data_IF_093915890769
#
_entry.id   IF_093915890769
#
_cell.length_a   1.000
_cell.length_b   1.000
_cell.length_c   1.000
_cell.angle_alpha   90.00
_cell.angle_beta   90.00
_cell.angle_gamma   90.00
#
_symmetry.space_group_name_H-M   'P 1'
#
loop_
_entity.id
_entity.type
_entity.pdbx_description
1 polymer ?
#
# COMPACT_ATOMS: atom_id res chain seq x y z
N UNK A 1 -10.75 4.73 -17.51
CA UNK A 1 -9.75 3.56 -17.13
C UNK A 1 -8.75 3.31 -16.75
N UNK A 2 -8.55 2.16 -16.15
CA UNK A 2 -7.21 1.88 -15.24
C UNK A 2 -6.43 2.45 -15.87
N UNK A 3 -4.88 2.63 -15.15
CA UNK A 3 -3.72 3.83 -15.74
C UNK A 3 -3.43 2.82 -16.80
N UNK A 4 -2.86 3.83 -17.76
CA UNK A 4 -3.03 3.58 -19.30
C UNK A 4 -1.34 3.04 -19.21
N UNK A 5 -0.20 3.97 -18.31
CA UNK A 5 1.30 4.23 -18.51
C UNK A 5 1.42 3.95 -17.07
N UNK A 6 1.12 2.64 -16.62
CA UNK A 6 1.49 2.90 -15.17
C UNK A 6 2.77 2.50 -15.31
N UNK A 7 3.39 2.76 -14.08
CA UNK A 7 4.61 2.71 -13.45
C UNK A 7 5.35 2.80 -12.39
N UNK A 8 6.61 2.90 -12.49
CA UNK A 8 7.38 3.44 -11.15
C UNK A 8 8.37 4.74 -11.65
N UNK A 9 8.79 5.77 -11.37
CA UNK A 9 10.15 7.13 -11.79
C UNK A 9 10.99 7.00 -10.61
N UNK A 10 12.00 6.40 -11.23
CA UNK A 10 13.53 6.43 -9.65
C UNK A 10 14.05 8.01 -10.12
N UNK A 11 14.29 8.85 -9.87
CA UNK A 11 15.65 9.81 -9.95
C UNK A 11 15.94 10.45 -8.13
N UNK A 12 16.41 11.68 -8.59
CA UNK A 12 17.76 12.57 -7.48
C UNK A 12 16.44 13.34 -7.22
N UNK A 13 16.00 13.73 -6.54
CA UNK A 13 15.35 15.30 -6.51
C UNK A 13 16.07 15.96 -5.97
N UNK A 14 16.08 17.51 -6.65
CA UNK A 14 16.95 18.35 -6.90
C UNK A 14 15.96 20.18 -6.68
N UNK A 15 14.81 20.04 -6.61
CA UNK A 15 13.76 21.37 -6.32
C UNK A 15 12.04 20.50 -5.93
N UNK A 16 11.85 21.60 -4.63
CA UNK A 16 10.34 21.43 -4.66
C UNK A 16 9.41 22.40 -5.23
N UNK A 17 7.98 22.58 -4.89
CA UNK A 17 6.89 23.20 -5.36
C UNK A 17 6.11 23.23 -4.25
N UNK A 18 5.29 23.84 -3.50
CA UNK A 18 3.95 23.66 -2.72
C UNK A 18 2.30 23.72 -4.04
N UNK A 19 1.75 22.63 -3.15
CA UNK A 19 0.07 22.95 -4.07
C UNK A 19 -0.14 24.15 -3.97
N UNK A 20 -0.11 25.36 -4.66
CA UNK A 20 -1.15 26.12 -4.69
C UNK A 20 -2.46 26.54 -5.36
N UNK A 21 -3.57 27.53 -4.87
CA UNK A 21 -4.66 27.36 -6.06
C UNK A 21 -5.93 26.37 -5.61
N UNK A 22 -6.90 26.53 -6.83
CA UNK A 22 -7.76 25.73 -6.85
C UNK A 22 -7.81 24.16 -7.57
N UNK A 23 -7.10 23.70 -7.89
CA UNK A 23 -6.53 22.30 -7.61
C UNK A 23 -4.96 21.82 -6.98
N UNK A 24 -4.39 22.65 -6.05
CA UNK A 24 -3.32 22.12 -5.57
C UNK A 24 -2.68 21.04 -5.45
N UNK A 25 -1.32 20.52 -6.47
CA UNK A 25 -0.46 19.65 -6.05
C UNK A 25 0.64 20.29 -5.59
N UNK A 26 1.11 19.38 -4.77
CA UNK A 26 2.78 19.46 -4.51
C UNK A 26 3.72 19.17 -5.46
N UNK A 27 5.07 19.79 -6.39
CA UNK A 27 5.66 19.56 -7.32
C UNK A 27 6.66 18.95 -6.55
N UNK A 28 7.63 18.45 -7.42
CA UNK A 28 8.71 17.45 -6.68
C UNK A 28 9.51 17.47 -8.52
N UNK A 29 10.72 18.47 -8.68
CA UNK A 29 11.57 18.22 -9.62
C UNK A 29 12.31 17.22 -9.02
N UNK A 30 12.89 16.27 -10.56
CA UNK A 30 13.30 15.34 -10.61
C UNK A 30 14.40 15.10 -11.74
N UNK A 31 15.56 14.17 -11.27
CA UNK A 31 16.72 14.17 -12.48
C UNK A 31 16.88 12.35 -13.06
N UNK A 32 17.25 11.88 -13.55
CA UNK A 32 17.02 10.57 -13.65
C UNK A 32 18.51 10.29 -14.78
N UNK A 33 19.44 11.20 -14.41
CA UNK A 33 20.82 11.36 -15.16
C UNK A 33 20.29 12.17 -16.35
N UNK A 34 19.55 12.19 -17.10
CA UNK A 34 19.98 12.24 -18.16
C UNK A 34 18.57 13.19 -18.67
N UNK A 35 17.27 13.18 -18.43
CA UNK A 35 16.41 14.46 -18.54
C UNK A 35 15.70 14.20 -17.26
N UNK A 36 14.88 15.84 -16.87
CA UNK A 36 14.29 16.17 -16.22
C UNK A 36 12.73 15.91 -15.76
N UNK A 37 12.51 15.30 -14.60
CA UNK A 37 10.93 14.98 -14.55
C UNK A 37 10.03 15.65 -13.68
N UNK A 38 8.86 16.15 -13.69
CA UNK A 38 8.27 16.84 -12.83
C UNK A 38 7.17 15.59 -12.13
N UNK A 39 7.10 15.11 -10.97
CA UNK A 39 6.51 14.60 -10.00
C UNK A 39 5.12 15.13 -9.59
N UNK A 40 3.73 14.82 -10.19
CA UNK A 40 3.07 15.62 -9.46
C UNK A 40 1.85 15.19 -8.37
N UNK A 41 1.67 15.61 -7.38
CA UNK A 41 1.08 14.92 -5.88
C UNK A 41 -0.28 15.71 -6.06
N UNK A 42 -1.68 15.40 -5.71
CA UNK A 42 -2.77 15.91 -5.71
C UNK A 42 -2.94 15.78 -3.93
N UNK A 43 -2.89 17.31 -3.65
CA UNK A 43 -2.96 17.54 -2.02
C UNK A 43 -4.47 17.95 -2.15
N UNK A 44 -5.16 17.99 -2.87
CA UNK A 44 -7.11 17.59 -2.24
C UNK A 44 -7.50 17.41 -3.48
N UNK A 45 -8.74 16.57 -3.06
CA UNK A 45 -9.93 16.26 -3.95
C UNK A 45 -10.42 17.39 -4.45
N UNK A 46 -11.63 16.77 -5.90
CA UNK A 46 -12.38 17.97 -5.90
C UNK A 46 -13.62 17.84 -5.50
N UNK A 47 -14.22 16.17 -4.98
CA UNK A 47 -15.15 15.95 -4.80
C UNK A 47 -15.14 15.65 -2.51
N UNK A 48 -15.97 16.14 -2.71
CA UNK A 48 -16.05 16.13 -0.71
C UNK A 48 -16.45 14.92 -0.54
N UNK A 49 -16.14 14.28 0.95
CA UNK A 49 -15.03 15.42 1.66
C UNK A 49 -13.84 14.99 0.83
N UNK A 50 -13.06 16.60 1.09
CA UNK A 50 -12.52 16.84 -0.26
C UNK A 50 -10.51 16.65 0.22
N UNK A 51 -10.35 16.32 1.43
CA UNK A 51 -9.29 15.85 2.35
C UNK A 51 -8.83 14.39 1.80
N UNK A 52 -7.55 14.44 2.04
CA UNK A 52 -7.05 13.02 1.76
C UNK A 52 -6.42 12.28 2.99
N UNK A 53 -6.65 10.86 2.78
CA UNK A 53 -6.08 10.40 3.70
C UNK A 53 -3.99 10.29 3.09
N UNK A 54 -3.57 10.11 4.43
CA UNK A 54 -1.96 10.04 4.26
C UNK A 54 -1.70 9.53 5.37
N UNK A 55 -0.66 8.52 4.97
CA UNK A 55 0.13 7.51 5.93
C UNK A 55 1.45 7.41 5.17
N UNK A 56 2.20 8.24 6.51
CA UNK A 56 3.78 7.96 6.11
C UNK A 56 4.60 6.89 7.11
N UNK A 57 4.88 5.49 6.57
CA UNK A 57 6.00 5.22 7.38
C UNK A 57 7.23 5.57 7.02
N UNK A 58 7.62 5.73 8.42
CA UNK A 58 9.15 6.94 8.43
C UNK A 58 10.41 5.45 8.34
N UNK A 59 10.37 4.40 8.24
CA UNK A 59 10.62 2.97 8.10
C UNK A 59 10.31 2.12 7.66
N UNK A 60 9.45 2.38 6.65
CA UNK A 60 9.28 1.35 5.53
C UNK A 60 9.78 0.31 5.50
N UNK A 61 9.61 -1.10 5.65
CA UNK A 61 9.89 -2.33 5.15
C UNK A 61 9.05 -2.98 4.64
N UNK A 62 9.44 -3.50 3.69
CA UNK A 62 8.71 -3.97 2.23
C UNK A 62 9.40 -4.97 1.36
N UNK A 63 8.98 -5.74 1.63
CA UNK A 63 10.12 -7.11 -0.30
C UNK A 63 10.18 -6.17 -1.26
N UNK A 64 9.44 -5.70 -1.20
CA UNK A 64 9.45 -4.53 -2.95
C UNK A 64 10.79 -3.38 -2.93
N UNK A 65 11.26 -3.30 -1.87
CA UNK A 65 12.51 -1.99 -1.78
C UNK A 65 13.64 -2.70 -2.43
N UNK A 66 13.79 -4.26 -2.15
CA UNK A 66 14.83 -4.45 -2.13
C UNK A 66 14.76 -4.44 -3.99
N UNK A 67 13.98 -4.70 -4.70
CA UNK A 67 13.76 -4.55 -6.63
C UNK A 67 13.95 -3.64 -6.62
N UNK A 68 13.21 -2.09 -6.31
CA UNK A 68 13.52 -0.77 -6.11
C UNK A 68 14.87 -0.50 -5.96
N UNK A 69 15.68 -0.90 -5.15
CA UNK A 69 17.01 -0.50 -5.08
C UNK A 69 17.68 -0.77 -6.28
N UNK A 70 17.52 -1.98 -7.01
CA UNK A 70 18.10 -2.31 -8.16
C UNK A 70 17.69 -2.01 -9.60
N UNK A 71 16.63 -1.07 -9.23
CA UNK A 71 16.31 0.02 -10.94
C UNK A 71 17.17 0.71 -10.89
N UNK A 72 17.38 0.87 -12.44
CA UNK A 72 18.79 2.34 -12.77
C UNK A 72 17.25 3.52 -12.89
N UNK A 73 17.82 4.63 -12.85
CA UNK A 73 17.23 5.84 -13.25
C UNK A 73 16.41 6.18 -13.97
N UNK A 74 15.46 6.60 -13.89
CA UNK A 74 14.29 6.43 -15.07
C UNK A 74 13.02 6.34 -14.76
N UNK A 75 11.92 6.19 -15.88
CA UNK A 75 10.76 5.45 -15.50
C UNK A 75 10.82 4.11 -16.18
N UNK A 76 9.81 3.34 -15.26
CA UNK A 76 9.99 2.19 -15.95
C UNK A 76 8.60 1.09 -15.92
N UNK A 77 8.20 1.14 -17.04
CA UNK A 77 6.76 0.60 -16.86
C UNK A 77 6.01 -0.97 -15.69
N UNK A 78 5.41 -1.02 -15.54
CA UNK A 78 5.13 -1.82 -14.25
C UNK A 78 4.04 -2.83 -15.23
N UNK A 79 3.82 -3.65 -15.17
CA UNK A 79 2.69 -4.74 -15.59
C UNK A 79 1.82 -4.46 -13.80
N UNK A 80 0.57 -4.26 -14.09
CA UNK A 80 -0.37 -4.31 -13.24
C UNK A 80 -0.74 -5.41 -12.41
N UNK A 81 0.54 -6.35 -11.76
CA UNK A 81 0.00 -7.17 -11.75
C UNK A 81 0.63 -7.96 -9.95
N UNK A 82 -0.01 -9.25 -9.59
CA UNK A 82 0.73 -9.86 -8.38
C UNK A 82 1.78 -10.03 -8.59
N UNK A 83 3.23 -9.88 -6.95
CA UNK A 83 3.90 -10.62 -7.05
C UNK A 83 5.21 -9.94 -7.71
N UNK A 84 4.84 -8.66 -8.58
CA UNK A 84 5.61 -7.32 -8.79
C UNK A 84 5.85 -6.32 -7.95
N UNK A 85 6.82 -5.13 -8.35
CA UNK A 85 6.68 -3.86 -7.77
C UNK A 85 5.33 -2.95 -7.81
N UNK A 86 4.38 -3.25 -8.77
CA UNK A 86 3.17 -2.24 -8.57
C UNK A 86 2.70 -2.53 -7.07
N UNK A 87 2.34 -1.00 -6.92
CA UNK A 87 1.95 -1.00 -5.76
C UNK A 87 0.13 -1.25 -5.47
N UNK A 88 -0.37 -2.01 -4.74
CA UNK A 88 -1.71 -1.85 -4.83
C UNK A 88 -2.03 -2.04 -2.63
N UNK A 89 -2.38 -0.97 -2.30
CA UNK A 89 -2.59 -0.94 -0.85
C UNK A 89 -3.08 -1.85 -0.35
N UNK A 90 -4.27 -2.47 -0.95
CA UNK A 90 -4.77 -3.73 -0.18
C UNK A 90 -4.47 -5.15 0.12
N UNK A 91 -3.75 -5.17 -1.77
CA UNK A 91 -3.40 -6.80 -1.91
C UNK A 91 -2.34 -6.75 -1.74
N UNK A 92 -0.92 -5.91 -1.91
CA UNK A 92 0.12 -6.05 -1.41
C UNK A 92 0.42 -5.77 0.13
N UNK A 93 -0.38 -5.85 0.86
CA UNK A 93 -0.12 -5.14 2.57
C UNK A 93 1.46 -4.06 2.62
N UNK A 94 0.69 -3.08 1.66
CA UNK A 94 1.98 -1.98 2.03
C UNK A 94 1.78 -1.33 3.36
N UNK A 95 0.91 -1.18 4.07
CA UNK A 95 0.21 -0.87 4.95
C UNK A 95 -0.62 -0.89 6.07
N UNK A 96 -0.67 -0.59 7.59
CA UNK A 96 -2.03 -0.99 7.92
C UNK A 96 -3.06 0.14 7.61
N UNK A 97 -4.18 -0.09 7.00
CA UNK A 97 -5.15 1.31 6.66
C UNK A 97 -6.17 1.80 7.78
N UNK A 98 -6.04 1.30 9.08
CA UNK A 98 -7.07 2.07 10.40
C UNK A 98 -5.52 2.84 10.48
N UNK A 99 -4.30 3.15 10.50
CA UNK A 99 -2.96 3.85 10.55
C UNK A 99 -3.02 5.06 9.64
N UNK A 100 -4.06 5.66 8.44
CA UNK A 100 -4.20 6.40 7.71
C UNK A 100 -4.87 7.70 8.57
N UNK A 101 -4.71 8.83 8.75
CA UNK A 101 -5.43 9.69 8.99
C UNK A 101 -5.69 10.83 8.41
N UNK A 102 -6.92 11.30 8.49
CA UNK A 102 -7.38 12.95 7.32
C UNK A 102 -6.00 14.01 7.58
N UNK A 103 -6.03 14.34 6.56
CA UNK A 103 -4.98 15.66 6.92
C UNK A 103 -5.11 17.09 6.22
N UNK A 104 -5.65 18.19 6.74
CA UNK A 104 -5.81 19.42 5.89
C UNK A 104 -5.02 19.52 4.76
N UNK A 105 -5.03 20.00 3.75
CA UNK A 105 -4.06 20.14 2.63
C UNK A 105 -3.26 21.55 2.68
N UNK A 106 -3.60 22.26 3.57
CA UNK A 106 -2.58 23.82 3.78
C UNK A 106 -3.80 24.54 5.18
N UNK A 107 -2.93 24.59 6.34
CA UNK A 107 -3.73 24.98 7.26
C UNK A 107 -2.54 25.77 7.85
N UNK A 108 -2.43 27.26 8.79
CA UNK A 108 -1.73 28.17 9.71
C UNK A 108 -1.26 26.91 10.58
N UNK A 109 0.43 27.20 10.71
CA UNK A 109 0.62 26.28 11.75
C UNK A 109 1.59 25.32 11.20
N UNK A 110 2.58 24.77 12.08
CA UNK A 110 4.06 24.19 11.65
C UNK A 110 3.30 22.00 11.76
N UNK A 111 3.35 21.49 10.75
CA UNK A 111 3.51 20.14 10.89
C UNK A 111 2.27 19.57 11.16
N UNK A 112 1.26 20.67 10.44
CA UNK A 112 -0.45 20.14 10.19
C UNK A 112 -0.86 20.07 9.23
N UNK A 113 0.06 19.98 7.59
CA UNK A 113 -0.68 20.12 6.10
C UNK A 113 -0.19 19.35 5.45
N UNK A 114 -0.96 19.01 4.53
CA UNK A 114 0.22 17.25 3.61
C UNK A 114 1.11 18.24 3.00
N UNK A 115 1.20 19.41 2.70
CA UNK A 115 2.00 20.39 1.61
C UNK A 115 3.22 20.19 2.46
N UNK A 116 3.14 20.62 4.16
CA UNK A 116 4.53 20.62 4.90
C UNK A 116 5.12 19.19 5.41
N UNK A 117 4.22 18.46 5.58
CA UNK A 117 4.21 16.96 5.24
C UNK A 117 5.66 16.39 4.31
N UNK A 118 4.82 16.30 2.59
CA UNK A 118 5.56 16.44 1.91
C UNK A 118 7.13 17.01 1.56
N UNK A 119 7.04 18.09 2.16
CA UNK A 119 7.87 19.01 1.66
C UNK A 119 9.19 18.66 2.90
N UNK A 120 8.67 18.63 4.07
CA UNK A 120 9.80 17.78 4.83
C UNK A 120 10.37 16.72 4.28
N UNK A 121 10.02 15.71 3.85
CA UNK A 121 10.52 14.72 3.41
C UNK A 121 11.25 14.31 2.12
N UNK A 122 10.68 15.07 1.17
CA UNK A 122 11.52 15.48 -0.11
C UNK A 122 12.64 16.83 0.33
N UNK A 123 12.60 17.96 1.35
CA UNK A 123 13.55 18.29 1.11
C UNK A 123 14.59 17.65 1.90
N UNK A 124 14.74 16.39 2.41
CA UNK A 124 15.36 15.52 3.31
C UNK A 124 16.00 14.90 2.06
N UNK A 125 15.41 14.17 0.78
CA UNK A 125 15.90 13.67 0.19
C UNK A 125 16.67 14.44 -0.77
N UNK A 126 16.20 16.02 -1.66
CA UNK A 126 16.59 16.77 -1.99
C UNK A 126 18.25 17.23 -1.37
N UNK A 127 18.57 17.35 -0.10
CA UNK A 127 19.58 17.65 0.69
C UNK A 127 20.93 16.72 0.73
N UNK A 128 20.54 15.21 0.77
CA UNK A 128 21.09 14.46 0.70
C UNK A 128 21.85 13.13 -0.75
N UNK A 129 22.90 14.01 -0.85
CA UNK A 129 23.40 13.55 -2.35
C UNK A 129 22.92 12.37 -2.94
N UNK A 130 23.43 11.10 -2.00
CA UNK A 130 22.76 9.71 -2.41
C UNK A 130 21.22 9.11 -2.32
N UNK A 131 20.69 10.09 -1.84
CA UNK A 131 19.20 9.73 -1.82
C UNK A 131 18.25 9.68 -3.52
N UNK A 132 17.55 8.42 -3.43
CA UNK A 132 16.48 8.68 -4.60
C UNK A 132 15.06 8.41 -4.02
N UNK A 133 14.61 8.81 -4.81
CA UNK A 133 13.04 9.27 -5.11
C UNK A 133 12.25 8.08 -5.80
N UNK A 134 11.04 7.69 -5.58
CA UNK A 134 10.15 7.15 -6.20
C UNK A 134 9.00 6.88 -6.20
N UNK A 135 8.51 8.02 -7.25
CA UNK A 135 7.01 7.96 -7.51
C UNK A 135 6.38 6.64 -8.27
N UNK A 136 5.37 6.46 -8.04
CA UNK A 136 4.62 5.48 -7.98
C UNK A 136 3.29 5.84 -9.23
N UNK A 137 2.58 6.06 -10.54
CA UNK A 137 1.71 6.22 -10.91
C UNK A 137 1.75 6.12 -12.69
N UNK A 138 0.66 7.18 -12.95
CA UNK A 138 1.01 6.96 -14.64
C UNK A 138 1.53 7.91 -14.87
N UNK A 139 2.31 7.99 -16.20
CA UNK A 139 3.62 8.88 -16.94
C UNK A 139 2.62 9.58 -17.67
N UNK A 140 2.89 10.46 -18.11
CA UNK A 140 2.55 11.51 -19.28
C UNK A 140 3.88 12.31 -19.97
N UNK A 141 4.53 12.52 -21.28
CA UNK A 141 4.93 12.84 -21.94
C UNK A 141 5.89 11.93 -22.34
N UNK A 142 7.11 12.13 -23.04
CA UNK A 142 7.48 13.54 -23.20
C UNK A 142 6.43 14.70 -24.37
N UNK A 143 6.31 15.63 -23.64
CA UNK A 143 5.70 16.64 -24.38
C UNK A 143 6.51 17.87 -25.61
N UNK A 144 6.32 18.13 -26.38
CA UNK A 144 6.64 19.25 -26.92
C UNK A 144 6.56 20.65 -26.60
N UNK A 145 5.72 20.90 -25.55
CA UNK A 145 5.90 22.16 -24.69
C UNK A 145 6.75 22.57 -23.32
N UNK A 146 7.31 23.52 -22.90
CA UNK A 146 8.21 23.15 -21.59
C UNK A 146 6.87 22.68 -20.19
N UNK A 147 7.72 22.38 -19.49
CA UNK A 147 6.93 22.33 -17.89
C UNK A 147 6.70 23.60 -17.20
N UNK A 148 5.01 23.55 -17.00
CA UNK A 148 4.68 25.06 -16.34
C UNK A 148 5.92 25.21 -15.23
N UNK A 149 6.07 24.57 -14.50
CA UNK A 149 6.87 24.66 -12.64
C UNK A 149 7.95 25.13 -13.03
N UNK A 150 8.78 24.22 -13.82
CA UNK A 150 10.17 23.96 -13.56
C UNK A 150 10.60 24.16 -15.29
N UNK A 151 10.08 24.79 -16.24
CA UNK A 151 10.64 25.40 -17.31
C UNK A 151 11.29 24.30 -18.39
N UNK A 152 11.74 22.98 -17.79
CA UNK A 152 12.12 21.99 -18.24
C UNK A 152 11.93 21.92 -19.82
N UNK A 153 12.55 21.07 -20.68
CA UNK A 153 11.98 20.97 -22.33
C UNK A 153 12.79 19.37 -22.47
N UNK A 154 11.89 18.18 -23.01
CA UNK A 154 10.66 17.97 -22.82
C UNK A 154 9.67 17.97 -21.49
N UNK A 155 8.52 18.63 -21.36
CA UNK A 155 8.03 17.98 -20.93
C UNK A 155 7.46 17.07 -20.20
N UNK A 156 8.01 16.40 -19.21
CA UNK A 156 7.83 14.66 -19.08
C UNK A 156 7.60 14.74 -17.27
N UNK A 157 6.56 13.71 -17.18
CA UNK A 157 7.01 13.34 -15.74
C UNK A 157 5.80 12.12 -14.99
N UNK A 158 5.15 11.83 -13.81
CA UNK A 158 4.29 11.23 -13.26
C UNK A 158 3.18 11.45 -12.42
N UNK A 159 1.90 11.36 -12.73
CA UNK A 159 0.90 11.72 -11.46
C UNK A 159 0.03 10.97 -11.60
N UNK A 160 -0.96 10.80 -10.73
CA UNK A 160 -1.73 9.88 -10.05
C UNK A 160 -1.56 9.44 -8.51
N UNK A 161 -0.34 10.04 -8.00
CA UNK A 161 0.36 9.57 -6.78
C UNK A 161 -0.78 9.06 -5.75
N UNK A 162 -1.87 8.56 -5.82
CA UNK A 162 -2.32 8.36 -4.96
C UNK A 162 -3.42 6.53 -4.93
N UNK A 163 -3.87 6.03 -4.35
CA UNK A 163 -4.99 4.82 -4.37
C UNK A 163 -5.78 5.26 -5.36
N UNK A 164 -5.12 4.21 -6.78
CA UNK A 164 -6.02 4.36 -7.70
C UNK A 164 -7.38 2.99 -7.68
N UNK A 165 -7.68 2.95 -6.71
CA UNK A 165 -9.00 2.17 -6.64
C UNK A 165 -9.70 2.13 -5.70
N UNK A 166 -11.10 1.68 -5.30
CA UNK A 166 -12.12 1.58 -4.54
C UNK A 166 -12.51 2.91 -4.50
N UNK A 167 -12.83 3.62 -5.64
CA UNK A 167 -14.10 4.10 -6.12
C UNK A 167 -14.92 4.32 -6.16
N UNK A 168 -16.16 5.47 -5.95
CA UNK A 168 -17.53 5.51 -6.16
C UNK A 168 -17.90 5.72 -7.54
N UNK A 169 -19.07 4.71 -7.82
CA UNK A 169 -19.30 4.66 -9.26
C UNK A 169 -19.27 5.26 -10.27
N UNK A 170 -19.47 7.12 -10.10
CA UNK A 170 -18.97 7.84 -11.00
C UNK A 170 -17.38 8.11 -11.25
N UNK A 171 -16.42 7.63 -10.66
CA UNK A 171 -14.78 7.21 -10.94
C UNK A 171 -14.89 5.51 -10.91
N UNK A 172 -15.54 4.99 -11.14
CA UNK A 172 -15.15 3.52 -11.29
C UNK A 172 -14.13 3.20 -12.78
N UNK A 173 -14.70 4.17 -13.35
CA UNK A 173 -13.59 3.98 -14.64
C UNK A 173 -12.03 4.09 -14.57
N UNK A 174 -11.67 4.62 -13.28
CA UNK A 174 -10.40 4.95 -13.04
C UNK A 174 -9.68 3.74 -12.29
N UNK A 175 -10.49 2.58 -11.79
CA UNK A 175 -10.42 1.87 -10.64
C UNK A 175 -9.43 0.45 -11.45
N UNK A 176 -8.46 0.12 -10.70
CA UNK A 176 -7.75 -1.45 -11.28
C UNK A 176 -6.88 -1.75 -10.09
N UNK A 177 -6.66 -3.10 -10.23
CA UNK A 177 -5.43 -3.61 -9.56
C UNK A 177 -4.18 -2.91 -9.38
N UNK A 178 -3.58 -2.95 -8.41
CA UNK A 178 -1.97 -3.22 -8.74
C UNK A 178 -1.52 -2.05 -9.61
N UNK A 179 -2.23 -0.58 -9.60
CA UNK A 179 -1.78 0.20 -9.83
C UNK A 179 -1.80 1.68 -9.15
N UNK A 180 -1.79 1.27 -7.53
CA UNK A 180 -1.77 2.77 -7.13
C UNK A 180 -0.83 3.31 -7.02
N UNK A 181 -0.73 4.40 -6.94
CA UNK A 181 0.16 5.59 -6.64
C UNK A 181 1.03 5.78 -5.33
N UNK A 182 1.76 6.37 -5.41
CA UNK A 182 2.63 6.81 -4.07
C UNK A 182 4.18 6.88 -4.13
N UNK A 183 4.64 7.51 -3.04
CA UNK A 183 6.02 7.98 -3.14
C UNK A 183 6.85 7.61 -2.32
N UNK A 184 7.86 7.11 -2.78
CA UNK A 184 9.27 5.92 -1.59
C UNK A 184 10.36 6.64 -1.84
N UNK A 185 10.78 6.85 -0.30
CA UNK A 185 12.42 8.02 -0.25
C UNK A 185 13.14 7.05 0.26
N UNK A 186 14.40 6.80 -0.88
CA UNK A 186 15.31 5.76 -0.16
C UNK A 186 16.45 7.06 0.50
N UNK A 187 16.68 6.88 1.61
CA UNK A 187 17.74 7.59 2.47
C UNK A 187 18.91 7.06 2.73
N UNK A 188 20.24 6.39 1.70
CA UNK A 188 20.75 5.43 2.30
C UNK A 188 21.73 5.63 3.03
N UNK A 189 22.08 7.16 3.31
CA UNK A 189 22.85 7.32 4.69
C UNK A 189 22.59 7.45 5.95
N UNK A 190 21.08 6.97 5.70
CA UNK A 190 20.85 6.57 7.25
C UNK A 190 19.98 5.38 7.49
N UNK A 191 20.40 4.50 6.52
CA UNK A 191 20.13 2.69 6.30
C UNK A 191 18.60 3.04 6.02
N UNK A 192 17.31 3.83 5.53
CA UNK A 192 16.09 4.40 5.82
C UNK A 192 15.17 4.39 4.79
N UNK A 193 14.09 3.99 4.56
CA UNK A 193 12.90 4.16 3.54
C UNK A 193 11.98 4.71 4.69
N UNK A 194 11.65 5.67 3.46
CA UNK A 194 10.17 6.46 3.98
C UNK A 194 9.53 6.26 3.14
N UNK A 195 8.11 6.15 2.95
CA UNK A 195 6.47 5.83 2.09
C UNK A 195 5.78 6.49 2.38
N UNK A 196 5.22 7.27 1.61
CA UNK A 196 4.01 8.28 1.63
C UNK A 196 3.03 7.88 0.78
N UNK A 197 1.95 7.36 1.30
CA UNK A 197 0.60 6.80 1.01
C UNK A 197 -0.50 7.62 1.16
N UNK A 198 -1.47 8.01 -0.28
CA UNK A 198 -2.10 8.98 0.10
C UNK A 198 -3.59 8.45 -0.46
N UNK A 199 -4.72 8.88 -0.01
CA UNK A 199 -5.82 8.40 -0.39
C UNK A 199 -7.15 9.24 -0.59
N UNK A 200 -8.22 9.08 -1.20
CA UNK A 200 -9.52 9.86 -0.82
C UNK A 200 -9.99 9.05 0.37
N UNK A 201 -10.83 10.07 1.03
CA UNK A 201 -11.52 9.92 1.99
C UNK A 201 -12.82 8.49 1.61
N UNK A 202 -13.28 9.02 0.64
CA UNK A 202 -14.43 8.61 -0.37
C UNK A 202 -14.36 7.56 -0.63
N UNK A 203 -12.66 6.59 -0.68
CA UNK A 203 -12.79 5.75 -1.45
C UNK A 203 -12.88 4.69 -0.42
N UNK A 204 -12.89 3.20 -0.89
CA UNK A 204 -13.21 2.15 -0.15
C UNK A 204 -11.74 1.54 0.04
N UNK A 205 -11.45 0.72 0.91
CA UNK A 205 -10.56 -0.11 1.07
C UNK A 205 -10.68 -1.78 1.28
N UNK A 206 -12.06 -2.44 0.80
CA UNK A 206 -12.61 -3.55 0.22
C UNK A 206 -13.19 -3.28 -1.57
N UNK A 207 -12.12 -3.80 -2.41
CA UNK A 207 -11.84 -4.05 -3.79
C UNK A 207 -12.17 -4.94 -4.37
N UNK A 208 -13.11 -5.13 -5.10
CA UNK A 208 -12.79 -5.93 -5.96
C UNK A 208 -11.62 -6.63 -6.63
N UNK A 209 -11.32 -8.46 -6.79
CA UNK A 209 -10.15 -8.74 -7.26
C UNK A 209 -9.79 -8.64 -8.07
N UNK A 210 -10.55 -8.21 -9.10
CA UNK A 210 -10.15 -7.94 -10.92
C UNK A 210 -10.57 -6.89 -11.06
N UNK A 211 -11.57 -5.83 -10.47
CA UNK A 211 -12.09 -4.28 -11.15
C UNK A 211 -10.92 -3.38 -10.17
N UNK A 212 -10.51 -3.52 -8.97
CA UNK A 212 -10.00 -2.90 -8.45
C UNK A 212 -11.28 -1.97 -7.84
N UNK A 213 -12.39 -2.10 -7.78
CA UNK A 213 -13.87 -1.14 -7.55
C UNK A 213 -14.16 -1.16 -6.19
N UNK A 214 -14.61 -0.32 -5.66
CA UNK A 214 -15.30 -0.71 -4.19
C UNK A 214 -16.76 -1.86 -4.39
N UNK A 215 -16.18 -2.66 -2.96
CA UNK A 215 -17.75 -3.34 -2.58
C UNK A 215 -18.25 -2.59 -1.45
N UNK A 216 -19.69 -2.22 -2.40
CA UNK A 216 -20.56 -1.23 -1.15
C UNK A 216 -21.22 -2.09 0.11
N UNK A 217 -21.17 -3.48 -0.27
CA UNK A 217 -21.72 -3.99 1.09
C UNK A 217 -20.85 -3.94 1.85
N UNK A 218 -19.27 -3.61 1.92
CA UNK A 218 -18.11 -4.17 2.39
C UNK A 218 -17.77 -2.58 2.85
N UNK A 219 -18.01 -1.57 2.59
CA UNK A 219 -17.35 -0.03 2.43
C UNK A 219 -18.50 0.56 2.89
N UNK A 220 -20.40 0.40 3.10
CA UNK A 220 -21.09 1.22 3.58
C UNK A 220 -21.35 0.59 4.85
N UNK A 221 -21.12 -0.31 5.31
CA UNK A 221 -21.71 -1.22 6.92
C UNK A 221 -20.61 -1.23 7.72
N UNK A 222 -19.67 -0.87 7.85
CA UNK A 222 -18.81 -0.39 8.69
C UNK A 222 -17.91 0.27 9.28
N UNK A 223 -18.35 1.56 9.35
CA UNK A 223 -17.89 2.45 10.01
C UNK A 223 -18.04 3.98 10.32
N UNK A 224 -19.23 4.44 10.52
CA UNK A 224 -20.14 5.27 10.91
C UNK A 224 -21.70 5.41 11.91
N UNK A 225 -22.17 4.70 11.92
CA UNK A 225 -23.41 4.36 12.32
C UNK A 225 -23.15 4.10 14.40
N UNK A 226 -24.02 5.12 15.32
CA UNK A 226 -23.60 4.35 16.45
C UNK A 226 -24.14 3.48 17.08
N UNK A 227 -23.99 2.37 17.79
CA UNK A 227 -24.25 1.09 17.86
C UNK A 227 -26.22 1.23 18.03
N UNK A 228 -27.06 0.68 17.27
CA UNK A 228 -27.94 0.13 17.21
C UNK A 228 -28.32 -0.94 18.37
N UNK A 229 -29.52 -1.64 18.49
CA UNK A 229 -29.53 -2.53 19.58
C UNK A 229 -29.21 -3.84 18.39
N UNK A 230 -28.76 -5.14 19.06
CA UNK A 230 -28.77 -6.02 18.49
C UNK A 230 -29.70 -6.49 17.91
N UNK A 231 -28.98 -7.25 16.95
CA UNK A 231 -29.63 -7.88 15.62
C UNK A 231 -29.20 -9.04 15.76
N UNK A 232 -30.09 -9.97 15.53
CA UNK A 232 -29.76 -11.54 15.24
C UNK A 232 -28.96 -12.13 14.21
N UNK A 233 -28.24 -11.18 13.48
CA UNK A 233 -27.55 -11.57 12.53
C UNK A 233 -26.26 -12.09 12.61
N UNK A 234 -25.56 -12.88 12.10
CA UNK A 234 -23.95 -13.70 12.24
C UNK A 234 -23.28 -12.03 11.90
N UNK A 235 -23.08 -11.66 13.13
CA UNK A 235 -21.89 -10.83 13.13
C UNK A 235 -20.86 -10.61 11.96
N UNK A 236 -21.13 -9.89 10.90
CA UNK A 236 -19.84 -9.83 9.56
C UNK A 236 -18.76 -10.10 10.43
N UNK A 237 -17.63 -10.77 10.30
CA UNK A 237 -16.41 -10.76 10.52
C UNK A 237 -15.98 -9.29 10.00
N UNK A 238 -15.28 -8.42 11.18
CA UNK A 238 -14.63 -7.43 10.53
C UNK A 238 -13.30 -7.51 10.73
N UNK A 239 -12.53 -6.32 9.76
CA UNK A 239 -11.14 -5.75 9.62
C UNK A 239 -10.63 -6.04 11.10
N UNK A 240 -9.44 -7.33 11.38
CA UNK A 240 -8.77 -7.08 12.66
C UNK A 240 -9.24 -7.75 13.58
N UNK A 241 -10.28 -9.02 13.34
CA UNK A 241 -11.53 -9.54 14.22
C UNK A 241 -10.42 -10.57 14.47
N UNK A 242 -9.94 -11.10 13.26
CA UNK A 242 -8.58 -12.45 13.86
C UNK A 242 -7.32 -11.70 13.08
N UNK A 243 -5.98 -11.70 13.59
CA UNK A 243 -5.15 -10.91 13.39
C UNK A 243 -3.69 -12.09 12.92
N UNK A 244 -3.27 -11.72 11.94
CA UNK A 244 -2.05 -12.38 11.79
C UNK A 244 -0.61 -12.20 12.67
N UNK A 245 -0.29 -12.59 14.12
CA UNK A 245 0.57 -12.30 14.85
C UNK A 245 2.39 -12.78 14.85
N UNK A 246 2.18 -14.09 14.08
CA UNK A 246 3.31 -14.46 13.98
C UNK A 246 2.97 -15.46 12.75
N UNK A 247 4.46 -16.22 12.44
CA UNK A 247 4.68 -17.10 11.05
C UNK A 247 6.09 -17.68 11.56
N UNK A 248 5.95 -19.24 10.96
CA UNK A 248 7.54 -19.97 10.60
C UNK A 248 7.91 -19.79 9.16
N UNK A 249 8.41 -18.93 8.52
CA UNK A 249 8.55 -18.53 7.01
C UNK A 249 9.46 -19.57 6.59
N UNK A 250 10.52 -19.94 7.29
CA UNK A 250 11.85 -20.68 7.23
C UNK A 250 12.59 -22.13 8.55
N UNK A 251 11.64 -22.67 8.12
CA UNK A 251 11.70 -23.95 8.98
C UNK A 251 13.00 -24.58 8.47
N UNK A 252 13.76 -25.57 9.95
CA UNK A 252 14.58 -25.80 9.21
C UNK A 252 14.49 -27.25 8.80
N UNK A 253 15.41 -27.88 7.99
CA UNK A 253 15.50 -28.94 7.08
C UNK A 253 14.57 -28.24 5.54
N UNK A 254 13.67 -28.99 4.98
CA UNK A 254 13.03 -28.47 3.88
C UNK A 254 11.64 -27.30 4.21
N UNK A 255 11.09 -26.33 3.82
CA UNK A 255 10.47 -25.69 3.42
C UNK A 255 8.69 -25.94 3.73
N UNK A 256 8.96 -26.93 2.85
CA UNK A 256 7.47 -27.58 1.96
C UNK A 256 7.10 -28.57 3.19
N UNK A 257 5.63 -27.79 3.49
CA UNK A 257 4.76 -28.66 4.52
C UNK A 257 5.10 -27.99 6.37
N UNK A 258 6.17 -27.61 6.08
CA UNK A 258 6.65 -27.06 7.65
C UNK A 258 6.84 -25.38 8.18
N UNK A 259 5.89 -25.07 6.62
CA UNK A 259 5.48 -23.62 7.39
C UNK A 259 4.43 -23.33 8.07
N UNK A 260 4.49 -22.21 8.79
CA UNK A 260 3.05 -21.81 9.77
C UNK A 260 2.75 -20.75 9.65
N UNK A 261 1.42 -20.80 9.83
CA UNK A 261 0.85 -19.16 10.05
C UNK A 261 0.56 -18.78 11.72
N UNK A 262 0.39 -18.14 12.54
CA UNK A 262 -0.26 -18.36 14.15
C UNK A 262 -1.43 -17.13 14.17
N UNK A 263 -2.55 -17.28 14.07
CA UNK A 263 -3.50 -16.56 14.30
C UNK A 263 -3.98 -16.08 15.80
N UNK A 264 -4.75 -15.19 15.70
CA UNK A 264 -5.04 -14.46 17.45
C UNK A 264 -6.81 -14.10 17.03
N UNK A 265 -7.80 -14.64 17.84
CA UNK A 265 -9.11 -13.95 17.83
C UNK A 265 -8.28 -12.97 19.17
N UNK A 266 -9.14 -11.89 18.77
CA UNK A 266 -9.27 -10.80 19.38
C UNK A 266 -10.28 -10.28 19.61
N UNK A 267 -11.36 -10.94 19.48
CA UNK A 267 -13.11 -10.77 20.04
C UNK A 267 -13.14 -11.52 20.97
N UNK A 268 -14.48 -11.37 21.78
CA UNK A 268 -15.18 -11.99 22.73
C UNK A 268 -16.00 -13.07 22.55
N UNK A 269 -16.42 -13.38 21.34
CA UNK A 269 -16.66 -14.93 20.89
C UNK A 269 -16.23 -15.93 19.76
N UNK A 270 -16.05 -17.18 19.81
CA UNK A 270 -15.61 -17.68 19.61
C UNK A 270 -15.91 -17.45 18.13
N UNK A 271 -14.81 -17.44 16.70
CA UNK A 271 -14.59 -17.18 15.31
C UNK A 271 -14.83 -18.66 14.60
N UNK A 272 -15.70 -19.12 13.78
CA UNK A 272 -15.77 -20.02 12.84
C UNK A 272 -14.89 -19.80 11.65
N UNK A 273 -13.92 -20.11 11.39
CA UNK A 273 -12.55 -20.57 10.39
C UNK A 273 -13.67 -21.09 8.78
N UNK A 274 -14.36 -21.75 9.02
CA UNK A 274 -14.90 -22.66 7.73
C UNK A 274 -14.51 -21.46 6.61
N UNK A 275 -14.63 -22.20 5.57
CA UNK A 275 -14.33 -21.14 4.39
C UNK A 275 -13.30 -20.03 4.53
N UNK A 276 -12.29 -19.74 5.15
CA UNK A 276 -11.79 -18.72 5.14
C UNK A 276 -10.64 -19.49 4.63
N UNK A 277 -9.45 -18.19 4.16
CA UNK A 277 -8.06 -18.83 3.75
C UNK A 277 -6.91 -17.87 4.04
N UNK A 278 -5.79 -18.56 3.82
CA UNK A 278 -4.41 -17.51 3.67
C UNK A 278 -4.09 -18.01 2.40
N UNK A 279 -3.62 -16.38 2.04
CA UNK A 279 -3.54 -16.03 0.65
C UNK A 279 -1.87 -15.79 0.85
N UNK A 280 -1.06 -16.45 -0.25
CA UNK A 280 0.69 -15.92 -0.53
C UNK A 280 0.75 -14.52 -1.39
N UNK A 281 1.36 -14.21 -1.77
CA UNK A 281 2.40 -12.98 -3.01
C UNK A 281 1.62 -13.36 -4.12
N UNK A 282 1.61 -14.71 -4.45
CA UNK A 282 1.29 -14.71 -5.20
C UNK A 282 -0.43 -15.57 -5.33
N UNK A 283 -1.30 -14.75 -5.03
CA UNK A 283 -2.53 -15.34 -4.49
C UNK A 283 -2.97 -16.74 -4.06
N UNK A 284 -1.75 -17.53 -4.07
CA UNK A 284 -2.26 -18.48 -3.84
C UNK A 284 -3.09 -19.35 -2.38
N UNK A 285 -3.85 -19.63 -2.42
CA UNK A 285 -4.60 -20.16 -1.44
C UNK A 285 -4.86 -21.02 -0.51
N UNK A 286 -4.05 -21.08 1.00
CA UNK A 286 -4.68 -22.27 2.24
C UNK A 286 -6.33 -22.17 2.70
N UNK A 287 -7.07 -23.37 2.36
CA UNK A 287 -8.42 -22.74 3.01
C UNK A 287 -8.32 -23.40 4.19
N UNK A 288 -8.78 -22.83 5.54
CA UNK A 288 -9.01 -22.83 6.88
C UNK A 288 -10.42 -24.23 7.03
N UNK A 289 -10.14 -24.83 8.54
CA UNK A 289 -11.29 -24.96 9.31
C UNK A 289 -10.90 -25.09 10.57
N UNK A 290 -12.07 -25.08 11.15
CA UNK A 290 -12.66 -25.03 12.76
C UNK A 290 -12.54 -24.08 12.96
N UNK A 291 -12.80 -23.51 14.55
CA UNK A 291 -12.56 -22.72 15.10
C UNK A 291 -11.35 -22.37 15.91
N UNK A 292 -11.56 -20.80 16.48
CA UNK A 292 -10.62 -20.18 17.27
C UNK A 292 -11.73 -19.94 18.05
N UNK A 293 -11.09 -19.98 19.47
CA UNK A 293 -11.70 -19.71 20.92
C UNK A 293 -11.97 -17.90 21.14
N UNK A 294 -12.39 -17.09 21.85
CA UNK A 294 -12.23 -15.99 22.16
C UNK A 294 -10.86 -15.52 23.07
N UNK A 295 -10.28 -14.58 22.31
CA UNK A 295 -8.97 -14.32 22.70
C UNK A 295 -7.96 -15.63 22.55
N UNK A 296 -8.18 -16.56 22.21
CA UNK A 296 -7.11 -17.73 21.64
C UNK A 296 -6.48 -17.60 20.40
N UNK A 297 -5.07 -18.34 20.29
CA UNK A 297 -4.44 -18.24 19.04
C UNK A 297 -4.24 -19.91 18.48
N UNK A 298 -4.53 -19.92 17.27
CA UNK A 298 -4.36 -21.00 16.33
C UNK A 298 -3.42 -20.82 15.60
N UNK A 299 -2.60 -22.37 15.43
CA UNK A 299 -1.84 -21.76 14.31
C UNK A 299 -1.80 -23.16 13.08
N UNK A 300 -1.55 -22.26 11.80
CA UNK A 300 -1.99 -23.21 10.63
C UNK A 300 -0.60 -23.28 10.52
N UNK A 301 -0.51 -25.12 10.05
CA UNK A 301 0.22 -25.58 9.48
C UNK A 301 0.16 -25.54 7.90
N UNK A 302 1.01 -24.69 6.78
CA UNK A 302 1.20 -24.95 5.40
C UNK A 302 1.04 -26.15 5.05
N UNK A 303 0.90 -26.58 3.91
CA UNK A 303 0.49 -28.12 3.11
C UNK A 303 1.74 -28.24 2.12
N UNK A 304 2.90 -27.15 1.91
CA UNK A 304 3.67 -27.03 1.20
C UNK A 304 2.89 -26.96 -0.46
N UNK A 305 1.81 -27.30 -0.74
CA UNK A 305 1.47 -27.41 -1.71
C UNK A 305 0.26 -25.99 -2.44
N UNK A 306 -0.35 -25.16 -1.31
CA UNK A 306 -1.12 -24.60 -1.87
C UNK A 306 -0.74 -22.99 -1.09
N UNK A 307 -1.30 -22.10 -0.28
CA UNK A 307 -0.44 -20.32 0.31
C UNK A 307 1.05 -21.05 0.24
N UNK A 308 2.24 -20.25 -0.35
CA UNK A 308 3.69 -20.77 0.74
C UNK A 308 4.72 -19.61 1.13
N UNK A 309 5.16 -19.43 1.75
CA UNK A 309 5.98 -18.58 2.71
C UNK A 309 7.48 -18.21 1.87
N UNK A 310 7.88 -17.24 1.13
CA UNK A 310 8.99 -16.82 0.15
C UNK A 310 10.09 -16.52 1.38
N UNK A 311 11.08 -17.52 1.63
CA UNK A 311 12.30 -17.22 2.31
C UNK A 311 13.09 -16.28 1.40
N UNK A 312 12.50 -15.44 0.65
CA UNK A 312 13.08 -13.90 -0.18
C UNK A 312 12.35 -12.61 0.45
N UNK A 313 11.09 -12.98 0.67
CA UNK A 313 10.61 -11.94 1.47
C UNK A 313 8.84 -11.85 0.67
N UNK A 314 7.74 -11.76 1.35
CA UNK A 314 6.48 -11.99 0.28
C UNK A 314 5.66 -11.28 1.47
N UNK A 315 4.29 -11.95 1.82
CA UNK A 315 2.90 -11.19 2.55
C UNK A 315 2.41 -12.24 2.46
N UNK A 316 1.49 -12.23 3.91
CA UNK A 316 0.71 -13.56 3.83
C UNK A 316 -1.02 -12.36 4.40
N UNK A 317 -2.10 -12.64 3.68
CA UNK A 317 -3.26 -12.05 3.51
C UNK A 317 -4.05 -13.16 4.27
N UNK A 318 -4.93 -12.92 5.30
CA UNK A 318 -6.23 -13.42 5.87
C UNK A 318 -7.70 -13.29 5.17
N UNK A 319 -8.16 -13.90 4.69
CA UNK A 319 -9.38 -13.80 4.18
C UNK A 319 -10.41 -14.40 4.64
N UNK A 320 -11.58 -13.59 4.93
CA UNK A 320 -12.82 -14.52 4.97
C UNK A 320 -13.40 -15.45 4.07
N UNK A 321 -14.18 -16.07 4.50
CA UNK A 321 -15.43 -16.84 3.77
C UNK A 321 -16.06 -16.09 2.65
N UNK A 322 -16.34 -14.44 2.16
CA UNK A 322 -16.32 -13.92 1.23
C UNK A 322 -15.20 -13.44 0.33
N UNK A 323 -13.74 -13.87 0.79
CA UNK A 323 -13.01 -13.58 -0.14
C UNK A 323 -12.16 -12.24 0.26
N UNK A 324 -12.65 -11.65 1.61
CA UNK A 324 -12.35 -9.72 1.99
C UNK A 324 -11.66 -10.20 2.73
N UNK A 325 -10.57 -9.41 2.34
CA UNK A 325 -9.34 -9.09 3.50
C UNK A 325 -9.63 -8.81 5.13
N UNK A 326 -9.49 -9.50 6.28
CA UNK A 326 -9.43 -9.45 7.65
C UNK A 326 -8.37 -8.84 8.14
N UNK A 327 -6.90 -9.27 7.72
CA UNK A 327 -5.89 -8.95 7.74
C UNK A 327 -4.77 -9.19 7.33
N UNK A 328 -3.31 -8.83 7.07
CA UNK A 328 -2.40 -9.16 6.00
C UNK A 328 -0.90 -8.37 6.63
N UNK A 329 0.05 -9.02 6.64
CA UNK A 329 1.25 -8.69 6.66
C UNK A 329 1.96 -8.67 6.18
N UNK A 330 3.67 -8.02 6.04
CA UNK A 330 4.01 -8.15 4.74
C UNK A 330 5.65 -8.46 5.50
N UNK A 331 6.65 -8.87 4.65
CA UNK A 331 8.39 -9.44 5.42
C UNK A 331 8.95 -9.22 4.25
N UNK A 332 10.51 -8.95 4.91
CA UNK A 332 11.42 -9.31 3.80
C UNK A 332 12.65 -10.16 3.96
N UNK A 333 13.17 -10.24 2.77
CA UNK A 333 13.94 -11.10 2.79
C UNK A 333 15.40 -11.14 4.41
N UNK A 334 15.24 -10.40 4.45
CA UNK A 334 16.34 -10.12 6.18
C UNK A 334 15.16 -10.34 7.39
N UNK A 335 14.22 -10.25 7.42
CA UNK A 335 13.52 -11.01 8.33
C UNK A 335 13.17 -12.53 8.30
N UNK A 336 13.02 -13.24 6.81
CA UNK A 336 13.28 -14.68 6.90
C UNK A 336 13.82 -15.50 6.95
N UNK A 337 15.43 -14.52 7.39
CA UNK A 337 16.46 -15.04 6.91
C UNK A 337 16.72 -16.24 8.23
N UNK A 338 15.96 -16.19 9.35
CA UNK A 338 16.26 -17.43 10.09
C UNK A 338 15.81 -18.28 10.31
N UNK A 339 16.83 -19.67 9.67
CA UNK A 339 15.89 -20.91 10.24
C UNK A 339 15.18 -21.55 11.08
N UNK A 340 14.23 -21.95 11.72
CA UNK A 340 13.57 -22.56 12.82
C UNK A 340 13.02 -21.34 13.76
N UNK A 341 13.29 -20.01 13.40
CA UNK A 341 12.58 -18.77 13.57
C UNK A 341 10.96 -18.73 13.69
N UNK A 342 10.16 -18.66 14.67
CA UNK A 342 8.65 -18.08 14.35
C UNK A 342 9.11 -16.29 14.65
N UNK A 343 8.88 -15.99 13.39
CA UNK A 343 8.79 -14.20 13.38
C UNK A 343 7.42 -13.63 13.61
N UNK A 344 7.55 -12.72 14.24
CA UNK A 344 6.30 -11.83 15.27
C UNK A 344 6.36 -10.82 14.18
N UNK A 345 4.59 -9.98 14.49
CA UNK A 345 4.25 -9.02 13.44
C UNK A 345 4.01 -7.87 14.37
#
# INVERSE_FOLDING_TARGET
MPLKNYGVLKGKAIDSREGMGASPHFQILIVDDDLRHRIAINVKSKVEPSELLYYVDENFDHPMVTELESLLPGFHELPSEHGGMALDYIRGNCFDLSMAKPLPHDIPGPDNDLNELIHKYVARAIAMENSAVYAFGEKWGPETKRDKYFGFKPGNGIHDIHANQGNSDAWRGDDGVYQDGGLIIHLPDEARWVAIFLAFQSQCFHTDDVTGHRIPEACDGGGGAPPGPPVDEPTETRDKDVRIIAALINPEGHDYGLESVTLLNTTPDSIDLDGWAIADKNKKKAHLSGSIGAGETLRITLSGKDAQLSNKGGIITLLDRKGLKVDGVSYTKKEASGSGWTMVF
#
